data_IF_183424538600
#
_entry.id   IF_183424538600
#
_cell.length_a   1.000
_cell.length_b   1.000
_cell.length_c   1.000
_cell.angle_alpha   90.00
_cell.angle_beta   90.00
_cell.angle_gamma   90.00
#
_symmetry.space_group_name_H-M   'P 1'
#
loop_
_entity.id
_entity.type
_entity.pdbx_description
1 polymer ?
#
# COMPACT_ATOMS: atom_id res chain seq x y z
N UNK A 1 -5.27 7.82 12.99
CA UNK A 1 -6.60 6.71 12.75
C UNK A 1 -6.38 5.90 11.26
N UNK A 2 -6.74 4.95 10.89
CA UNK A 2 -6.56 4.15 9.49
C UNK A 2 -7.45 4.47 9.01
N UNK A 3 -7.05 5.34 7.47
CA UNK A 3 -8.31 5.61 6.40
C UNK A 3 -7.90 4.18 5.82
N UNK A 4 -9.01 3.86 4.74
CA UNK A 4 -9.19 2.81 4.11
C UNK A 4 -9.36 3.25 2.61
N UNK A 5 -8.61 3.82 1.60
CA UNK A 5 -9.03 3.70 -0.05
C UNK A 5 -10.11 2.41 -0.24
N UNK A 6 -9.90 1.22 -0.59
CA UNK A 6 -9.89 -0.11 -0.53
C UNK A 6 -10.20 -0.76 0.58
N UNK A 7 -11.50 -1.96 0.58
CA UNK A 7 -11.63 -3.39 1.30
C UNK A 7 -12.45 -4.26 1.11
N UNK A 8 -12.11 -5.07 1.54
CA UNK A 8 -13.24 -6.37 1.22
C UNK A 8 -13.33 -7.19 2.76
N UNK A 9 -14.15 -7.23 2.97
CA UNK A 9 -14.31 -7.86 4.46
C UNK A 9 -15.81 -8.97 4.16
N UNK A 10 -15.88 -10.30 4.78
CA UNK A 10 -16.84 -11.14 5.19
C UNK A 10 -17.28 -10.75 6.44
N UNK A 11 -19.08 -10.80 6.27
CA UNK A 11 -19.48 -10.97 7.76
C UNK A 11 -20.76 -12.51 7.69
N UNK A 12 -21.60 -12.27 8.51
CA UNK A 12 -22.45 -13.65 8.40
C UNK A 12 -23.59 -13.17 7.65
N UNK A 13 -24.36 -14.17 6.90
CA UNK A 13 -26.08 -14.28 6.74
C UNK A 13 -27.16 -14.08 7.38
N UNK A 14 -26.76 -14.14 9.22
CA UNK A 14 -27.61 -13.66 10.22
C UNK A 14 -27.38 -12.15 10.26
N UNK A 15 -27.21 -11.07 9.73
CA UNK A 15 -26.76 -10.13 10.17
C UNK A 15 -27.82 -9.28 8.58
N UNK A 16 -28.19 -10.48 7.79
CA UNK A 16 -28.79 -9.61 6.51
C UNK A 16 -30.30 -9.65 7.22
N UNK A 17 -30.74 -8.01 7.42
CA UNK A 17 -31.93 -7.92 7.58
C UNK A 17 -32.89 -7.86 6.47
N UNK A 18 -32.66 -7.67 5.67
CA UNK A 18 -33.86 -7.90 3.94
C UNK A 18 -32.90 -7.77 3.03
N UNK A 19 -33.36 -8.32 1.72
CA UNK A 19 -32.59 -8.66 0.55
C UNK A 19 -33.60 -8.94 -0.46
N UNK A 20 -33.81 -7.71 -1.66
CA UNK A 20 -34.60 -7.43 -2.73
C UNK A 20 -33.86 -8.37 -3.64
N UNK A 21 -34.24 -9.63 -4.19
CA UNK A 21 -34.06 -10.19 -5.15
C UNK A 21 -33.95 -9.63 -6.26
N UNK A 22 -34.58 -9.10 -6.73
CA UNK A 22 -34.39 -8.25 -8.24
C UNK A 22 -33.02 -7.32 -8.67
N UNK A 23 -31.86 -6.92 -7.15
CA UNK A 23 -30.98 -6.91 -7.59
C UNK A 23 -29.60 -7.91 -7.64
N UNK A 24 -30.24 -9.25 -7.52
CA UNK A 24 -28.92 -10.38 -7.06
C UNK A 24 -29.37 -11.45 -8.11
N UNK A 25 -28.14 -12.15 -9.40
CA UNK A 25 -28.60 -13.04 -9.71
C UNK A 25 -27.94 -14.43 -9.04
N UNK A 26 -29.04 -15.41 -9.13
CA UNK A 26 -28.31 -16.48 -8.08
C UNK A 26 -27.82 -17.41 -9.20
N UNK A 27 -26.93 -18.05 -8.64
CA UNK A 27 -25.95 -18.96 -9.18
C UNK A 27 -26.14 -20.33 -8.44
N UNK A 28 -26.11 -21.50 -9.02
CA UNK A 28 -26.21 -22.69 -8.54
C UNK A 28 -24.80 -23.55 -8.87
N UNK A 29 -24.14 -24.34 -7.72
CA UNK A 29 -22.93 -24.74 -8.51
C UNK A 29 -22.83 -26.00 -7.41
N UNK A 30 -23.63 -26.94 -8.36
CA UNK A 30 -23.03 -28.31 -7.87
C UNK A 30 -21.47 -29.21 -7.46
N UNK A 31 -21.37 -29.45 -6.55
CA UNK A 31 -19.71 -30.20 -6.91
C UNK A 31 -19.79 -31.81 -6.93
N UNK A 32 -19.12 -32.52 -7.25
CA UNK A 32 -18.73 -33.84 -7.47
C UNK A 32 -19.35 -34.33 -6.12
N UNK A 33 -18.91 -34.17 -4.81
CA UNK A 33 -19.41 -34.85 -3.52
C UNK A 33 -21.23 -34.53 -3.08
N UNK A 34 -21.79 -34.36 -4.19
CA UNK A 34 -23.18 -33.88 -3.75
C UNK A 34 -23.19 -32.56 -3.07
N UNK A 35 -22.61 -31.23 -2.79
CA UNK A 35 -22.52 -30.36 -1.97
C UNK A 35 -23.10 -29.12 -3.19
N UNK A 36 -24.26 -28.19 -3.06
CA UNK A 36 -25.23 -27.90 -3.83
C UNK A 36 -24.71 -26.29 -2.86
N UNK A 37 -23.60 -25.79 -3.60
CA UNK A 37 -23.36 -24.11 -3.41
C UNK A 37 -24.55 -22.98 -4.28
N UNK A 38 -25.11 -22.28 -3.65
CA UNK A 38 -26.19 -21.57 -3.71
C UNK A 38 -25.48 -19.84 -3.32
N UNK A 39 -25.21 -19.07 -4.61
CA UNK A 39 -24.48 -18.09 -4.40
C UNK A 39 -25.42 -16.76 -4.93
N UNK A 40 -25.33 -15.75 -4.43
CA UNK A 40 -26.60 -14.59 -4.97
C UNK A 40 -25.23 -13.43 -5.23
N UNK A 41 -25.42 -12.76 -6.52
CA UNK A 41 -24.56 -11.72 -6.70
C UNK A 41 -25.13 -10.50 -7.29
N UNK A 42 -24.38 -9.41 -6.92
CA UNK A 42 -24.96 -7.84 -6.98
C UNK A 42 -25.43 -8.10 -8.57
N UNK A 43 -26.21 -7.61 -9.61
CA UNK A 43 -26.43 -7.62 -11.17
C UNK A 43 -25.68 -6.32 -11.10
N UNK A 44 -26.03 -5.16 -10.71
CA UNK A 44 -24.63 -4.02 -11.72
C UNK A 44 -24.37 -3.55 -10.62
N UNK A 45 -22.91 -3.17 -10.78
CA UNK A 45 -21.98 -2.42 -9.68
C UNK A 45 -22.51 -1.62 -9.75
N UNK A 46 -22.34 -0.81 -8.25
CA UNK A 46 -22.87 0.10 -7.93
C UNK A 46 -21.47 1.24 -7.72
N UNK A 47 -21.38 2.56 -7.66
CA UNK A 47 -20.51 3.16 -7.54
C UNK A 47 -19.62 2.84 -6.12
N UNK A 48 -18.11 2.78 -5.99
CA UNK A 48 -17.40 2.26 -4.98
C UNK A 48 -17.79 0.86 -4.66
N UNK A 49 -18.80 0.25 -5.02
CA UNK A 49 -19.22 -1.34 -4.55
C UNK A 49 -18.49 -2.19 -5.34
N UNK A 50 -17.75 -2.58 -5.61
CA UNK A 50 -16.56 -3.54 -6.16
C UNK A 50 -17.22 -5.06 -6.24
N UNK A 51 -17.62 -5.27 -5.04
CA UNK A 51 -18.36 -7.12 -4.92
C UNK A 51 -18.73 -6.78 -3.89
N UNK A 52 -20.04 -7.83 -3.74
CA UNK A 52 -21.24 -8.11 -2.90
C UNK A 52 -21.59 -9.48 -3.70
N UNK A 53 -21.84 -10.58 -2.42
CA UNK A 53 -21.78 -11.54 -2.69
C UNK A 53 -22.51 -12.69 -1.40
N UNK A 54 -23.17 -13.02 -1.08
CA UNK A 54 -24.01 -13.81 -0.66
C UNK A 54 -24.12 -15.11 -0.78
N UNK A 55 -23.30 -16.08 0.40
CA UNK A 55 -22.94 -18.20 0.22
C UNK A 55 -24.04 -18.11 0.78
N UNK A 56 -25.32 -18.54 0.66
CA UNK A 56 -26.16 -19.02 1.20
C UNK A 56 -26.19 -20.13 2.22
N UNK A 57 -25.21 -21.36 1.28
CA UNK A 57 -24.91 -22.42 1.75
C UNK A 57 -23.84 -22.53 2.70
N UNK A 58 -23.11 -21.78 3.28
CA UNK A 58 -22.02 -21.30 3.98
C UNK A 58 -22.12 -20.00 4.91
N UNK A 59 -23.42 -19.25 5.31
CA UNK A 59 -23.43 -18.62 5.83
C UNK A 59 -22.86 -17.37 5.85
N UNK A 60 -22.22 -16.86 4.73
CA UNK A 60 -21.31 -15.83 4.25
C UNK A 60 -21.74 -14.58 3.41
N UNK A 61 -21.66 -13.65 4.10
CA UNK A 61 -21.67 -12.28 2.84
C UNK A 61 -20.39 -11.63 2.85
N UNK A 62 -19.96 -11.70 1.70
CA UNK A 62 -18.43 -10.57 1.34
C UNK A 62 -19.12 -9.43 0.36
N UNK A 63 -18.10 -8.42 0.95
CA UNK A 63 -18.52 -7.08 0.61
C UNK A 63 -16.45 -6.67 0.14
N UNK A 64 -16.90 -5.95 -0.93
CA UNK A 64 -15.56 -5.55 -1.54
C UNK A 64 -15.92 -3.97 -1.85
N UNK A 65 -15.33 -2.74 -1.15
CA UNK A 65 -16.02 -1.42 -1.35
C UNK A 65 -14.79 -0.61 -1.80
N UNK A 66 -14.89 0.47 -2.46
CA UNK A 66 -13.78 1.11 -2.28
C UNK A 66 -14.04 2.51 -1.81
N UNK A 67 -13.78 3.54 -1.05
CA UNK A 67 -13.69 5.19 0.11
C UNK A 67 -14.58 5.78 -1.77
N UNK A 68 -14.91 5.17 -2.53
CA UNK A 68 -15.57 6.28 -3.44
C UNK A 68 -17.44 5.93 -3.51
N UNK A 69 -17.64 4.79 -2.57
CA UNK A 69 -18.78 5.02 -2.21
C UNK A 69 -18.93 6.28 -1.14
N UNK A 70 -18.32 6.25 -0.28
CA UNK A 70 -18.33 7.63 -0.09
C UNK A 70 -19.10 8.96 -0.39
N UNK A 71 -18.97 8.88 -1.43
CA UNK A 71 -19.08 10.06 -2.33
C UNK A 71 -18.60 11.59 -2.10
N UNK A 72 -19.04 12.76 -1.28
CA UNK A 72 -18.88 13.97 -0.83
C UNK A 72 -17.53 13.53 0.07
N UNK A 73 -17.92 12.50 1.07
CA UNK A 73 -16.94 12.06 1.81
C UNK A 73 -15.32 10.86 1.77
N UNK A 74 -15.92 11.42 0.12
CA UNK A 74 -14.68 10.53 -0.19
C UNK A 74 -12.81 10.76 -0.09
N UNK A 75 -12.89 12.26 0.64
CA UNK A 75 -11.41 12.70 1.33
C UNK A 75 -11.02 11.81 2.68
N UNK A 76 -12.37 11.45 3.26
CA UNK A 76 -12.11 10.61 4.98
C UNK A 76 -11.52 9.54 4.61
N UNK A 77 -11.92 8.49 3.38
CA UNK A 77 -11.65 7.51 3.11
C UNK A 77 -12.52 6.72 4.67
N UNK A 78 -12.90 5.46 4.31
CA UNK A 78 -12.91 4.25 4.68
C UNK A 78 -12.19 4.08 6.08
N UNK A 79 -13.25 4.97 7.15
CA UNK A 79 -12.84 4.70 8.76
C UNK A 79 -14.27 4.84 9.48
N UNK A 80 -13.70 4.86 10.63
CA UNK A 80 -14.75 4.43 12.14
C UNK A 80 -15.91 5.95 11.80
N UNK A 81 -14.93 7.36 11.20
CA UNK A 81 -16.55 8.33 11.27
C UNK A 81 -17.47 7.92 9.81
N UNK A 82 -16.90 7.33 8.99
CA UNK A 82 -17.89 7.21 8.15
C UNK A 82 -18.12 5.74 7.35
N UNK A 83 -18.15 4.89 8.71
CA UNK A 83 -18.61 3.76 8.97
C UNK A 83 -20.46 3.46 8.70
N UNK A 84 -21.18 4.75 9.30
CA UNK A 84 -22.81 4.57 9.17
C UNK A 84 -22.64 4.69 7.94
N UNK A 85 -22.50 6.07 7.18
CA UNK A 85 -22.47 6.08 5.38
C UNK A 85 -22.30 4.96 5.03
N UNK A 86 -21.21 4.48 5.02
CA UNK A 86 -20.67 3.24 4.72
C UNK A 86 -22.30 2.00 3.92
N UNK A 87 -22.46 1.98 5.49
CA UNK A 87 -23.41 1.06 5.96
C UNK A 87 -24.80 1.80 5.00
N UNK A 88 -25.28 2.54 5.32
CA UNK A 88 -26.31 3.45 4.49
C UNK A 88 -26.29 3.14 2.92
N UNK A 89 -24.69 2.86 2.03
CA UNK A 89 -24.66 2.92 1.05
C UNK A 89 -24.79 1.52 0.42
N UNK A 90 -24.27 0.70 1.34
CA UNK A 90 -24.59 -0.91 1.48
C UNK A 90 -26.32 -1.74 1.27
N UNK A 91 -26.62 -0.65 1.81
CA UNK A 91 -27.88 -0.63 2.35
C UNK A 91 -28.86 -0.36 1.20
N UNK A 92 -28.36 0.81 0.56
CA UNK A 92 -29.08 1.48 -0.67
C UNK A 92 -28.60 0.27 -2.17
N UNK A 93 -27.81 -0.90 -1.97
CA UNK A 93 -27.48 -1.94 -3.04
C UNK A 93 -28.47 -2.97 -3.26
N UNK A 94 -29.65 -2.98 -2.20
CA UNK A 94 -31.05 -3.85 -2.47
C UNK A 94 -30.77 -5.43 -1.03
N UNK A 95 -29.24 -4.95 -0.12
CA UNK A 95 -29.32 -6.14 0.73
C UNK A 95 -29.01 -4.71 2.07
N UNK A 96 -29.99 -5.10 2.87
CA UNK A 96 -30.07 -4.46 4.56
C UNK A 96 -29.37 -5.08 5.43
N UNK A 97 -28.38 -4.45 6.07
CA UNK A 97 -27.37 -5.54 7.03
C UNK A 97 -27.66 -4.75 8.26
N UNK A 98 -28.10 -5.43 9.51
CA UNK A 98 -27.80 -5.05 10.81
C UNK A 98 -26.52 -4.22 10.66
N UNK A 99 -26.63 -2.76 12.20
CA UNK A 99 -25.21 -2.38 12.14
C UNK A 99 -24.22 -2.58 13.04
N UNK A 100 -24.73 -3.68 13.59
CA UNK A 100 -23.89 -5.00 14.24
C UNK A 100 -22.82 -5.68 13.37
N UNK A 101 -23.01 -5.63 12.09
CA UNK A 101 -22.50 -6.57 11.25
C UNK A 101 -20.63 -6.45 11.20
N UNK A 102 -20.45 -5.06 11.46
CA UNK A 102 -19.45 -4.56 11.86
C UNK A 102 -18.31 -5.26 12.95
N UNK A 103 -19.01 -5.39 14.33
CA UNK A 103 -17.94 -6.10 15.17
C UNK A 103 -18.06 -7.45 14.82
N UNK A 104 -18.77 -8.48 13.73
CA UNK A 104 -18.42 -9.36 13.08
C UNK A 104 -18.39 -9.52 12.05
N UNK A 105 -17.21 -8.62 11.62
CA UNK A 105 -16.93 -8.81 10.28
C UNK A 105 -15.50 -9.13 10.47
N UNK A 106 -15.13 -10.12 9.65
CA UNK A 106 -13.56 -9.99 9.05
C UNK A 106 -12.88 -9.20 7.89
N UNK A 107 -11.77 -9.10 7.69
CA UNK A 107 -11.25 -8.07 6.78
C UNK A 107 -9.97 -9.24 5.73
N UNK A 108 -10.67 -9.66 4.60
CA UNK A 108 -10.02 -10.15 3.84
C UNK A 108 -8.46 -9.27 2.82
N UNK A 109 -8.98 -8.69 2.12
CA UNK A 109 -7.85 -7.42 2.22
C UNK A 109 -7.95 -5.81 2.35
N UNK A 110 -6.82 -5.14 2.45
CA UNK A 110 -7.14 -3.92 2.56
C UNK A 110 -6.34 -2.86 1.83
N UNK A 111 -6.53 -1.39 1.60
CA UNK A 111 -5.71 -0.37 0.78
C UNK A 111 -5.68 0.52 1.85
N UNK A 112 -4.97 0.97 2.28
CA UNK A 112 -4.39 1.63 3.67
C UNK A 112 -3.82 2.77 2.96
N UNK A 113 -4.79 3.95 3.25
CA UNK A 113 -4.00 5.27 2.67
C UNK A 113 -3.63 6.41 3.40
N UNK A 114 -2.65 7.44 3.29
CA UNK A 114 -2.52 8.94 3.91
C UNK A 114 -2.76 9.81 2.39
N UNK A 115 -3.02 11.03 2.47
CA UNK A 115 -3.06 11.91 1.56
C UNK A 115 -2.15 13.35 2.65
N UNK A 116 -1.23 13.43 1.96
CA UNK A 116 -0.22 14.25 2.40
C UNK A 116 -0.48 15.39 1.73
N UNK A 117 -0.70 16.81 2.27
CA UNK A 117 -0.12 17.93 1.85
C UNK A 117 1.43 18.62 2.85
N UNK A 118 2.53 19.01 1.71
CA UNK A 118 3.68 18.61 1.99
C UNK A 118 4.01 20.17 1.22
N UNK A 119 5.43 20.60 1.89
CA UNK A 119 5.89 22.07 1.39
C UNK A 119 6.29 22.41 0.15
N UNK A 120 6.50 21.22 -0.36
CA UNK A 120 6.87 20.83 -2.03
C UNK A 120 6.11 20.11 -3.10
N UNK A 121 6.26 20.71 -4.70
CA UNK A 121 5.87 19.84 -5.16
C UNK A 121 6.03 18.00 -5.13
N UNK A 122 4.52 17.43 -5.23
CA UNK A 122 4.59 16.16 -5.35
C UNK A 122 5.91 15.70 -6.07
N UNK A 123 6.33 15.99 -7.12
CA UNK A 123 7.44 15.53 -7.83
C UNK A 123 8.68 15.12 -7.30
N UNK A 124 8.82 16.36 -6.33
CA UNK A 124 10.29 16.76 -5.52
C UNK A 124 10.40 15.50 -4.84
N UNK A 125 9.14 14.82 -4.10
CA UNK A 125 9.19 13.88 -3.55
C UNK A 125 9.24 12.93 -3.79
N UNK A 126 8.65 12.01 -5.14
CA UNK A 126 8.82 10.97 -5.64
C UNK A 126 10.16 11.08 -6.07
N UNK A 127 11.11 12.22 -6.57
CA UNK A 127 12.72 11.82 -6.88
C UNK A 127 13.22 11.84 -5.91
N UNK A 128 13.21 12.11 -4.93
CA UNK A 128 13.75 11.91 -3.46
C UNK A 128 13.78 10.23 -2.93
N UNK A 129 12.10 9.79 -3.30
CA UNK A 129 12.43 8.84 -3.13
C UNK A 129 12.97 7.25 -3.57
N UNK A 130 12.82 7.56 -5.00
CA UNK A 130 13.27 7.14 -6.42
C UNK A 130 15.22 6.44 -5.82
N UNK A 131 15.82 7.58 -5.46
CA UNK A 131 17.16 7.37 -5.17
C UNK A 131 17.31 6.83 -3.84
N UNK A 132 16.39 6.75 -3.13
CA UNK A 132 16.32 5.32 -2.20
C UNK A 132 17.02 3.88 -2.53
N UNK A 133 17.94 2.71 -2.01
CA UNK A 133 18.22 1.52 -2.65
C UNK A 133 17.09 0.85 -2.52
N UNK A 134 16.04 0.94 -1.60
CA UNK A 134 15.03 0.16 -0.84
C UNK A 134 15.65 -1.64 -1.58
N UNK A 135 16.85 -1.84 -0.44
CA UNK A 135 17.11 -3.58 -1.05
C UNK A 135 16.15 -4.66 -1.17
N UNK A 136 15.07 -4.61 -0.09
CA UNK A 136 13.73 -5.69 -0.18
C UNK A 136 12.75 -5.55 -0.85
N UNK A 137 13.02 -4.36 -1.48
CA UNK A 137 11.79 -4.25 -2.67
C UNK A 137 12.19 -4.00 -3.73
N UNK A 138 11.36 -4.45 -5.21
CA UNK A 138 11.43 -3.77 -6.16
C UNK A 138 11.15 -2.57 -6.29
N UNK A 139 11.38 -1.65 -7.11
CA UNK A 139 11.55 0.01 -7.39
C UNK A 139 10.59 0.01 -9.04
N UNK A 140 9.49 0.79 -8.84
CA UNK A 140 9.57 1.43 -10.09
C UNK A 140 8.48 2.15 -9.98
N UNK A 141 9.85 3.79 -10.40
CA UNK A 141 8.87 4.68 -11.19
C UNK A 141 8.77 4.77 -12.24
N UNK A 142 7.33 5.91 -12.36
CA UNK A 142 6.93 6.64 -13.25
C UNK A 142 6.60 8.05 -13.72
N UNK A 143 5.80 8.77 -14.07
CA UNK A 143 5.54 9.81 -14.48
C UNK A 143 5.28 10.91 -13.26
N UNK A 144 4.24 10.47 -12.32
CA UNK A 144 3.32 10.38 -11.60
C UNK A 144 3.01 10.42 -9.99
N UNK A 145 4.63 9.07 -10.28
CA UNK A 145 4.87 8.48 -9.04
C UNK A 145 5.50 7.56 -8.68
N UNK A 146 5.91 6.31 -7.63
CA UNK A 146 6.59 5.14 -7.58
C UNK A 146 6.09 4.01 -6.74
N UNK A 147 6.39 3.26 -6.99
CA UNK A 147 5.72 1.53 -6.97
C UNK A 147 6.90 0.94 -5.93
N UNK A 148 6.85 0.68 -4.77
CA UNK A 148 7.76 -0.23 -4.25
C UNK A 148 6.59 -1.96 -3.86
N UNK A 149 7.46 -2.74 -4.63
CA UNK A 149 6.97 -4.32 -3.94
C UNK A 149 8.11 -4.81 -3.41
N UNK A 150 7.55 -5.13 -2.06
CA UNK A 150 8.46 -6.09 -0.92
C UNK A 150 8.58 -7.56 -2.35
N UNK A 151 10.28 -7.80 -2.49
CA UNK A 151 10.56 -9.02 -2.82
C UNK A 151 10.21 -10.67 -2.40
N UNK A 152 9.40 -10.31 -1.00
CA UNK A 152 9.29 -12.05 -0.54
C UNK A 152 7.97 -12.71 -1.36
N UNK A 153 7.84 -13.48 -1.31
CA UNK A 153 6.59 -14.44 -1.64
C UNK A 153 5.50 -14.49 -1.32
N UNK A 154 6.05 -14.50 0.12
CA UNK A 154 4.95 -14.95 1.26
C UNK A 154 4.25 -13.59 2.06
N UNK A 155 3.19 -13.43 1.98
CA UNK A 155 2.36 -12.34 2.03
C UNK A 155 2.84 -10.91 1.77
N UNK A 156 3.43 -10.70 0.40
CA UNK A 156 3.93 -9.31 0.04
C UNK A 156 3.44 -7.94 0.05
N UNK A 157 3.71 -7.09 0.55
CA UNK A 157 3.05 -5.80 0.50
C UNK A 157 3.36 -4.83 -0.91
N UNK A 158 2.75 -4.01 -1.30
CA UNK A 158 3.04 -3.08 -1.95
C UNK A 158 2.80 -1.92 -1.71
N UNK A 159 3.61 -0.85 -2.02
CA UNK A 159 3.21 0.73 -1.27
C UNK A 159 3.29 1.37 -2.82
N UNK A 160 2.23 2.38 -2.94
CA UNK A 160 2.75 3.18 -3.97
C UNK A 160 2.41 4.23 -3.19
N UNK A 161 3.19 5.61 -3.85
CA UNK A 161 3.78 6.86 -3.73
C UNK A 161 3.14 7.43 -4.69
N UNK A 162 2.43 8.79 -5.11
CA UNK A 162 1.80 9.13 -6.35
C UNK A 162 1.28 10.60 -5.96
N UNK A 163 1.01 11.76 -7.15
CA UNK A 163 0.61 12.40 -6.87
C UNK A 163 -0.87 12.19 -6.97
N UNK A 164 -1.84 13.03 -6.64
CA UNK A 164 -3.59 12.21 -6.24
C UNK A 164 -4.20 12.82 -7.37
N UNK A 165 -2.98 14.39 -7.95
CA UNK A 165 -4.17 15.30 -8.43
C UNK A 165 -4.20 14.33 -9.81
N UNK A 166 -2.61 13.70 -10.51
CA UNK A 166 -2.51 13.60 -11.74
C UNK A 166 -3.91 12.26 -11.82
N UNK A 167 -3.73 11.03 -11.10
CA UNK A 167 -4.73 10.20 -10.83
C UNK A 167 -6.29 10.43 -11.45
N UNK A 168 -6.65 11.76 -10.70
CA UNK A 168 -7.91 12.45 -10.89
C UNK A 168 -8.22 12.52 -12.71
N UNK A 169 -7.23 12.86 -13.06
CA UNK A 169 -7.56 13.46 -14.39
C UNK A 169 -7.59 12.17 -15.58
N UNK A 170 -7.14 11.09 -14.73
CA UNK A 170 -7.19 10.04 -15.54
C UNK A 170 -8.98 9.29 -15.13
N UNK A 171 -8.98 9.58 -14.22
CA UNK A 171 -10.41 8.79 -13.28
C UNK A 171 -11.95 10.03 -13.49
N UNK A 172 -11.83 10.25 -15.27
CA UNK A 172 -12.70 11.30 -15.14
C UNK A 172 -14.25 11.22 -14.42
N UNK A 173 -14.48 10.20 -14.57
CA UNK A 173 -16.18 10.03 -14.42
C UNK A 173 -16.55 10.26 -13.06
N UNK A 174 -15.97 9.95 -11.74
CA UNK A 174 -15.94 10.15 -10.63
C UNK A 174 -16.06 11.88 -10.24
N UNK A 175 -15.21 12.59 -10.61
CA UNK A 175 -15.08 13.38 -10.29
C UNK A 175 -15.70 14.60 -11.35
N UNK A 176 -16.13 14.10 -12.48
CA UNK A 176 -17.34 14.91 -13.14
C UNK A 176 -18.95 14.93 -12.07
N UNK A 177 -19.32 13.57 -11.57
CA UNK A 177 -20.13 14.05 -10.42
C UNK A 177 -19.97 14.23 -9.07
N UNK A 178 -18.63 14.38 -8.86
CA UNK A 178 -18.16 14.97 -7.50
C UNK A 178 -16.90 16.38 -8.02
N UNK A 179 -17.34 17.36 -8.76
CA UNK A 179 -16.19 18.32 -8.96
C UNK A 179 -15.27 19.37 -7.59
N UNK A 180 -16.18 19.45 -6.94
CA UNK A 180 -15.66 19.92 -5.45
C UNK A 180 -14.24 19.25 -4.86
N UNK A 181 -14.05 17.88 -5.22
CA UNK A 181 -13.18 16.92 -4.79
C UNK A 181 -11.93 17.36 -5.12
N UNK A 182 -11.89 17.82 -6.60
CA UNK A 182 -10.52 18.23 -7.53
C UNK A 182 -9.92 19.24 -6.70
N UNK A 183 -10.00 20.48 -6.12
CA UNK A 183 -9.35 21.40 -5.85
C UNK A 183 -8.90 21.02 -4.39
N UNK A 184 -9.33 19.95 -3.84
CA UNK A 184 -8.73 19.49 -2.11
C UNK A 184 -7.73 18.74 -2.65
N UNK A 185 -7.47 17.85 -3.36
CA UNK A 185 -6.24 17.33 -3.87
C UNK A 185 -5.06 18.02 -4.92
N UNK A 186 -5.51 19.29 -5.21
CA UNK A 186 -3.99 19.72 -5.91
C UNK A 186 -2.92 19.82 -4.68
N UNK A 187 -1.51 19.20 -5.50
CA UNK A 187 -0.59 19.05 -4.68
C UNK A 187 -0.40 18.23 -3.79
N UNK A 188 -1.39 17.06 -3.67
CA UNK A 188 -1.38 15.91 -2.64
C UNK A 188 -1.01 14.63 -3.08
N UNK A 189 0.59 14.25 -2.16
CA UNK A 189 0.85 13.37 -2.12
C UNK A 189 0.36 12.39 -1.58
N UNK A 190 -0.22 11.05 -2.07
CA UNK A 190 -0.97 10.56 -1.75
C UNK A 190 -0.03 8.67 -2.07
N UNK A 191 0.06 8.15 -0.62
CA UNK A 191 0.81 6.79 0.02
C UNK A 191 -0.38 6.11 0.37
N UNK A 192 -0.22 4.93 -0.74
CA UNK A 192 -1.26 3.98 -0.43
C UNK A 192 -0.21 2.43 -0.28
N UNK A 193 -0.78 1.52 1.00
CA UNK A 193 -0.36 0.25 1.00
C UNK A 193 -1.28 -0.40 0.76
N UNK A 194 -0.99 -1.54 -0.02
CA UNK A 194 -2.33 -2.80 -0.58
C UNK A 194 -1.64 -3.88 0.45
N UNK A 195 -2.55 -4.17 1.06
CA UNK A 195 -2.51 -5.73 1.95
C UNK A 195 -3.37 -6.71 1.73
N UNK A 196 -2.90 -7.64 0.38
CA UNK A 196 -3.73 -8.00 -0.68
C UNK A 196 -4.93 -9.57 -0.10
N UNK A 197 -4.06 -9.89 1.49
CA UNK A 197 -4.75 -11.25 1.69
C UNK A 197 -4.80 -10.73 3.40
N UNK A 198 -5.50 -11.38 4.05
CA UNK A 198 -5.98 -11.94 5.21
C UNK A 198 -4.63 -11.97 6.09
N UNK A 199 -3.78 -13.06 5.09
CA UNK A 199 -2.40 -13.15 6.23
C UNK A 199 -1.87 -11.78 5.87
N UNK A 200 -1.72 -11.13 4.99
CA UNK A 200 -0.85 -10.15 4.84
C UNK A 200 -1.55 -9.20 5.90
N UNK A 201 -3.00 -8.80 5.67
CA UNK A 201 -3.47 -7.90 6.51
C UNK A 201 -3.26 -8.44 8.47
N UNK A 202 -3.13 -9.53 8.83
CA UNK A 202 -3.07 -9.85 10.34
C UNK A 202 -1.50 -9.80 10.44
N UNK A 203 -0.69 -9.45 8.96
CA UNK A 203 1.33 -9.69 9.25
C UNK A 203 1.76 -8.09 9.65
N UNK A 204 0.81 -7.39 9.51
CA UNK A 204 1.10 -5.62 9.79
C UNK A 204 0.50 -5.27 10.71
N UNK A 205 -1.13 -5.60 10.68
CA UNK A 205 -2.14 -4.98 11.50
C UNK A 205 -2.45 -5.54 12.86
N UNK A 206 -1.99 -7.11 12.52
CA UNK A 206 -1.75 -8.00 14.16
C UNK A 206 -3.69 -8.18 14.25
N UNK A 207 -4.18 -7.67 13.51
CA UNK A 207 -5.95 -8.20 13.79
C UNK A 207 -6.25 -8.78 11.80
N UNK A 208 -7.33 -9.06 12.16
CA UNK A 208 -8.33 -8.82 10.83
C UNK A 208 -9.78 -8.41 11.30
N UNK A 209 -10.42 -8.53 12.32
CA UNK A 209 -11.74 -7.81 13.23
C UNK A 209 -11.59 -6.41 12.14
N UNK A 210 -12.30 -6.20 11.53
CA UNK A 210 -12.85 -4.98 10.58
C UNK A 210 -12.31 -3.73 11.37
N UNK A 211 -12.87 -3.54 13.16
CA UNK A 211 -13.16 -2.56 13.84
C UNK A 211 -11.59 -2.13 14.33
N UNK A 212 -11.14 -3.62 14.24
CA UNK A 212 -9.13 -3.03 15.00
C UNK A 212 -8.49 -2.62 13.99
N UNK A 213 -8.88 -2.78 12.82
CA UNK A 213 -8.49 -2.17 11.46
C UNK A 213 -8.88 -1.36 11.47
N UNK A 214 -9.84 -0.27 11.42
CA UNK A 214 -10.18 1.19 11.38
C UNK A 214 -9.26 1.88 13.28
N UNK A 215 -8.83 1.31 13.71
CA UNK A 215 -8.88 1.73 14.57
C UNK A 215 -7.40 1.62 15.21
N UNK A 216 -6.89 0.96 14.11
CA UNK A 216 -5.09 1.49 13.66
C UNK A 216 -4.55 2.15 13.58
N UNK A 217 -3.44 2.73 13.48
CA UNK A 217 -2.89 3.97 13.03
C UNK A 217 -1.20 3.77 12.23
N UNK A 218 -0.55 4.20 11.50
CA UNK A 218 0.31 4.37 11.82
C UNK A 218 0.68 3.21 10.59
N UNK A 219 0.16 2.47 10.28
CA UNK A 219 0.87 1.41 8.74
C UNK A 219 1.48 2.00 7.69
N UNK A 220 1.17 2.95 6.88
CA UNK A 220 1.96 3.38 5.94
C UNK A 220 3.27 3.85 6.73
N UNK A 221 3.45 4.80 8.06
CA UNK A 221 4.35 5.06 8.90
C UNK A 221 5.12 4.03 8.89
N UNK A 222 5.03 2.62 9.18
CA UNK A 222 5.98 1.23 9.25
C UNK A 222 6.70 0.72 7.79
N UNK A 223 5.52 1.11 7.20
CA UNK A 223 5.90 0.23 5.74
C UNK A 223 7.23 1.26 4.97
N UNK A 224 6.82 2.67 4.94
CA UNK A 224 8.08 4.07 4.28
C UNK A 224 8.85 3.33 5.58
N UNK A 225 9.02 3.39 6.99
CA UNK A 225 10.66 3.38 7.96
C UNK A 225 11.27 2.28 7.43
N UNK A 226 10.15 0.87 7.00
CA UNK A 226 11.22 -0.06 6.53
C UNK A 226 11.46 -0.31 5.66
N UNK A 227 11.23 0.59 4.07
CA UNK A 227 11.58 1.05 2.77
C UNK A 227 12.80 1.62 3.72
N UNK A 228 12.64 2.64 4.11
CA UNK A 228 13.99 3.79 4.24
C UNK A 228 14.93 3.01 4.96
N UNK A 229 14.86 1.89 5.45
CA UNK A 229 15.77 1.67 6.93
C UNK A 229 16.96 1.48 6.45
N UNK A 230 18.07 2.36 7.26
CA UNK A 230 19.63 1.74 7.05
C UNK A 230 20.31 2.63 5.49
N UNK A 231 18.95 3.37 5.15
CA UNK A 231 19.58 4.45 4.07
C UNK A 231 19.53 5.80 4.11
N UNK A 232 18.83 6.02 4.99
CA UNK A 232 18.87 7.41 5.56
C UNK A 232 20.03 8.00 6.56
N UNK A 233 21.16 7.27 7.08
CA UNK A 233 21.80 7.46 7.56
C UNK A 233 23.09 7.94 7.54
N UNK A 234 23.27 7.91 6.08
CA UNK A 234 24.69 8.84 5.52
C UNK A 234 24.26 10.05 4.87
N UNK A 235 24.91 11.23 5.26
CA UNK A 235 24.91 12.77 4.42
C UNK A 235 25.46 12.43 3.06
N UNK A 236 24.58 13.50 2.65
CA UNK A 236 24.54 13.64 0.99
C UNK A 236 25.91 14.15 0.48
N UNK A 237 26.76 14.73 1.64
CA UNK A 237 28.83 14.70 1.69
C UNK A 237 29.79 13.62 1.11
N UNK A 238 30.09 13.02 0.11
CA UNK A 238 31.07 11.83 -0.15
C UNK A 238 32.38 12.83 0.85
N UNK A 239 33.07 12.31 2.13
CA UNK A 239 34.20 12.65 2.57
C UNK A 239 35.03 11.27 2.64
N UNK A 240 35.58 10.92 1.45
CA UNK A 240 36.57 9.67 1.71
C UNK A 240 37.78 9.82 2.19
N UNK A 241 38.54 11.58 2.39
CA UNK A 241 39.67 11.45 2.99
C UNK A 241 39.41 10.96 4.68
N UNK A 242 38.42 10.86 5.02
CA UNK A 242 37.94 10.59 6.40
C UNK A 242 37.57 8.93 6.43
N UNK A 243 37.79 8.44 5.66
CA UNK A 243 37.89 7.21 6.13
C UNK A 243 39.11 6.15 5.63
N UNK A 244 38.84 4.97 6.76
CA UNK A 244 39.95 3.94 7.32
C UNK A 244 40.33 3.37 5.17
N UNK A 245 41.97 2.95 5.25
CA UNK A 245 41.74 2.49 3.69
C UNK A 245 40.88 1.15 3.62
N UNK A 246 40.65 0.62 4.37
CA UNK A 246 39.54 -0.75 4.50
C UNK A 246 38.14 0.30 3.69
N UNK A 247 37.81 0.96 4.92
CA UNK A 247 36.90 1.62 3.76
C UNK A 247 36.62 1.89 2.85
N UNK A 248 37.61 2.47 2.55
CA UNK A 248 38.00 3.49 0.91
C UNK A 248 38.22 2.42 -0.02
N UNK A 249 38.59 1.08 0.58
CA UNK A 249 38.75 -0.15 -1.18
C UNK A 249 37.34 -0.45 -1.05
N UNK A 250 36.79 -0.87 -0.18
CA UNK A 250 35.59 -1.08 -0.24
C UNK A 250 33.96 0.08 -1.02
N UNK A 251 34.45 1.39 -0.59
CA UNK A 251 33.70 2.11 -1.25
C UNK A 251 34.10 2.88 -2.68
N UNK A 252 35.47 2.24 -2.88
CA UNK A 252 35.97 2.35 -4.76
C UNK A 252 35.75 1.23 -5.27
N UNK A 253 35.29 0.09 -4.79
CA UNK A 253 34.75 -1.60 -5.15
C UNK A 253 33.14 -1.23 -5.97
N UNK A 254 32.72 -0.46 -4.49
CA UNK A 254 31.15 -0.69 -4.87
C UNK A 254 30.61 0.71 -5.98
N UNK A 255 31.83 1.79 -5.50
CA UNK A 255 31.35 2.93 -6.57
C UNK A 255 31.97 2.50 -7.81
N UNK A 256 32.58 1.64 -8.61
CA UNK A 256 32.85 0.88 -9.63
C UNK A 256 31.71 -0.13 -10.10
N UNK A 257 31.18 -0.79 -9.01
CA UNK A 257 29.80 -1.83 -9.93
C UNK A 257 28.72 -0.78 -9.62
N UNK A 258 28.57 -0.16 -8.66
CA UNK A 258 27.68 0.85 -9.27
C UNK A 258 27.80 1.51 -10.90
N UNK A 259 28.53 2.18 -11.22
CA UNK A 259 28.30 2.30 -12.37
C UNK A 259 28.33 1.11 -13.65
N UNK A 260 28.87 0.08 -13.38
CA UNK A 260 28.95 -0.86 -14.28
C UNK A 260 27.65 -1.33 -14.17
N UNK A 261 26.93 -1.75 -13.21
CA UNK A 261 25.23 -2.21 -13.26
C UNK A 261 24.34 -1.36 -12.54
N UNK A 262 24.76 -0.04 -12.98
CA UNK A 262 23.84 0.77 -13.10
C UNK A 262 22.79 1.22 -11.58
N UNK A 263 23.55 0.92 -9.98
CA UNK A 263 23.01 0.89 -9.31
C UNK A 263 22.31 0.13 -8.94
N UNK A 264 22.01 -1.57 -9.70
CA UNK A 264 21.45 -2.53 -9.58
C UNK A 264 21.95 -3.37 -8.17
N UNK A 265 21.14 -3.45 -7.61
CA UNK A 265 21.88 -3.98 -5.68
C UNK A 265 21.54 -5.39 -6.43
N UNK A 266 21.25 -6.14 -6.73
CA UNK A 266 21.22 -7.35 -6.94
C UNK A 266 22.38 -7.82 -7.92
N UNK A 267 22.68 -7.00 -8.64
CA UNK A 267 23.79 -7.84 -9.59
C UNK A 267 24.95 -7.45 -9.33
N UNK A 268 25.04 -6.40 -8.57
CA UNK A 268 26.02 -5.76 -7.51
C UNK A 268 26.57 -7.15 -6.68
N UNK A 269 25.36 -7.58 -5.94
CA UNK A 269 25.59 -8.23 -4.33
C UNK A 269 25.94 -10.07 -5.25
N UNK A 270 25.41 -10.11 -6.60
CA UNK A 270 25.55 -11.74 -7.18
C UNK A 270 27.17 -11.35 -7.47
N UNK A 271 27.70 -10.21 -8.28
CA UNK A 271 28.58 -10.05 -8.53
C UNK A 271 29.59 -10.34 -7.75
N UNK A 272 29.76 -9.85 -6.72
CA UNK A 272 30.45 -9.85 -5.29
C UNK A 272 30.97 -11.04 -4.75
N UNK A 273 29.17 -11.84 -4.63
CA UNK A 273 29.02 -13.43 -4.46
C UNK A 273 29.87 -14.47 -5.23
N UNK A 274 29.97 -14.10 -6.32
CA UNK A 274 30.67 -14.91 -7.55
C UNK A 274 32.22 -15.13 -6.92
N UNK A 275 32.46 -14.22 -5.96
CA UNK A 275 34.06 -14.18 -6.09
C UNK A 275 34.41 -14.75 -4.60
N UNK A 276 33.50 -15.12 -3.50
CA UNK A 276 33.54 -16.27 -2.43
C UNK A 276 33.44 -16.66 -2.53
N UNK A 277 33.99 -17.84 -1.22
CA UNK A 277 34.09 -18.98 -1.55
C UNK A 277 32.81 -19.96 -1.36
N UNK A 278 32.66 -21.07 -1.83
CA UNK A 278 31.21 -21.17 -2.12
C UNK A 278 30.04 -20.97 -0.98
N UNK A 279 30.75 -21.48 0.81
CA UNK A 279 30.23 -21.76 1.74
C UNK A 279 29.85 -20.72 2.26
N UNK A 280 30.65 -19.66 2.07
CA UNK A 280 30.44 -17.65 2.11
C UNK A 280 29.83 -17.23 2.51
N UNK A 281 29.24 -16.82 3.54
CA UNK A 281 27.51 -16.24 3.55
C UNK A 281 28.19 -14.44 3.02
N UNK A 282 27.02 -14.09 2.46
CA UNK A 282 27.62 -12.84 1.37
C UNK A 282 26.84 -11.38 2.73
N UNK A 283 26.53 -12.11 3.93
CA UNK A 283 25.78 -11.11 5.03
C UNK A 283 26.68 -9.95 5.02
N UNK A 284 27.76 -9.88 5.66
CA UNK A 284 28.63 -9.04 5.75
C UNK A 284 28.86 -7.82 4.12
N UNK A 285 29.08 -8.37 3.31
CA UNK A 285 29.32 -7.51 2.16
C UNK A 285 28.18 -7.24 1.69
N UNK A 286 26.91 -7.41 1.88
CA UNK A 286 25.36 -7.36 1.76
C UNK A 286 25.08 -5.96 2.16
N UNK A 287 25.86 -5.80 3.86
CA UNK A 287 25.47 -4.77 4.43
C UNK A 287 26.69 -3.53 4.17
N UNK A 288 27.89 -3.86 3.52
CA UNK A 288 28.73 -2.81 2.72
C UNK A 288 27.87 -2.35 1.32
N UNK A 289 27.52 -2.92 0.81
CA UNK A 289 26.76 -2.26 -0.61
C UNK A 289 26.00 -1.67 -0.32
N UNK A 290 25.01 -2.07 0.87
CA UNK A 290 23.49 -1.31 1.42
C UNK A 290 24.97 0.31 1.87
N UNK A 291 25.34 0.38 2.67
CA UNK A 291 26.51 1.42 3.47
C UNK A 291 26.78 2.34 1.68
N UNK A 292 27.35 1.74 1.71
CA UNK A 292 28.07 2.66 0.43
C UNK A 292 27.06 2.58 -1.16
N UNK A 293 26.35 2.17 -1.26
CA UNK A 293 25.23 2.51 -2.60
C UNK A 293 24.36 3.12 -1.82
N UNK A 294 24.14 3.71 -0.30
CA UNK A 294 22.79 4.52 0.20
C UNK A 294 24.27 5.64 0.17
N UNK A 295 25.46 5.95 0.46
CA UNK A 295 26.26 7.16 0.40
C UNK A 295 26.58 7.79 -0.99
N UNK A 296 26.73 6.68 -2.25
CA UNK A 296 26.44 6.75 -3.65
C UNK A 296 25.36 8.05 -3.75
N UNK A 297 23.94 7.38 -3.79
CA UNK A 297 22.90 7.81 -4.16
C UNK A 297 22.42 9.30 -3.56
N UNK A 298 22.99 9.11 -2.28
CA UNK A 298 22.57 10.60 -1.16
C UNK A 298 23.27 11.76 -1.96
N UNK A 299 24.39 11.34 -2.59
CA UNK A 299 25.38 12.52 -3.15
C UNK A 299 24.77 13.43 -4.39
N UNK A 300 24.00 12.52 -5.04
CA UNK A 300 23.13 13.24 -6.07
C UNK A 300 22.39 14.29 -5.76
N UNK A 301 23.02 15.29 -6.03
CA UNK A 301 22.08 17.18 -5.95
C UNK A 301 20.48 16.75 -5.41
N UNK A 302 19.89 15.87 -6.07
CA UNK A 302 18.27 15.74 -5.81
C UNK A 302 17.68 14.56 -5.22
N UNK A 303 18.58 14.29 -4.12
CA UNK A 303 18.71 13.83 -3.26
C UNK A 303 18.34 14.50 -1.44
N UNK A 304 16.97 14.39 -1.07
CA UNK A 304 17.05 15.34 0.37
C UNK A 304 16.05 14.74 1.34
N UNK A 305 17.50 14.89 2.05
CA UNK A 305 17.22 13.87 3.92
C UNK A 305 15.33 14.53 4.56
N UNK A 306 15.64 15.87 3.94
CA UNK A 306 14.15 16.96 4.84
C UNK A 306 13.13 16.43 4.29
N UNK A 307 12.81 16.01 2.91
CA UNK A 307 11.82 15.90 1.98
C UNK A 307 11.23 14.04 2.85
N UNK A 308 12.09 13.70 2.93
CA UNK A 308 12.35 12.15 3.38
C UNK A 308 11.66 12.22 4.95
N UNK A 309 12.09 12.94 5.95
CA UNK A 309 11.52 12.89 7.26
C UNK A 309 10.51 13.79 7.37
N UNK A 310 10.17 14.76 6.21
CA UNK A 310 8.65 15.63 6.22
C UNK A 310 7.71 14.79 6.06
N UNK A 311 7.94 13.36 4.96
CA UNK A 311 7.33 12.11 4.92
C UNK A 311 6.46 11.24 6.12
N UNK A 312 8.02 11.47 6.87
CA UNK A 312 7.63 10.54 7.85
C UNK A 312 7.04 11.04 8.87
N UNK A 313 7.05 12.42 9.50
CA UNK A 313 6.71 13.33 10.43
C UNK A 313 4.80 13.38 9.71
N UNK A 314 5.18 13.30 8.57
CA UNK A 314 3.55 13.71 8.37
C UNK A 314 2.81 12.34 8.42
N UNK A 315 3.09 11.11 8.41
CA UNK A 315 2.66 9.92 8.36
C UNK A 315 2.61 9.38 9.59
N UNK A 316 3.74 9.95 10.58
CA UNK A 316 3.61 9.63 11.85
C UNK A 316 2.70 9.84 12.89
N UNK A 317 2.49 11.77 11.97
CA UNK A 317 0.80 12.59 13.00
C UNK A 317 -0.71 12.53 12.44
N UNK A 318 -0.81 10.90 11.86
CA UNK A 318 -2.29 10.71 11.19
C UNK A 318 -2.20 9.54 11.27
#
# INVERSE_FOLDING_TARGET
MTRLDTIEFTTKTDFIKSMDSKYFNVSHIKKNNGLNIINHTLNKRKLGVNKLSINSTFGTVKIGVSSKVLKDNYIKGICTDTLDQLLDEINNTGLELHKDFIHYSFVNKADVKNDLKLLNNTEDYINTLNQLIAPNFIKTKYDTGIVFNEKIQTKPIRLTVYSKEYEMQQSKTFYKEYPQLTNVFNNVLRIESRLPTKATVNKYIKSNSLLDILNTSGINYQIVDKIINHQINFKPYLNTFKMTNSGEKNFAQIYYLNDYYNGDFESIIKHIKSKLGKNTKATYQRNLVKKYLSMINNVDDNFCLEKIEEIKLALKNN
#
